data_IF_335008088785
#
_entry.id   IF_335008088785
#
_cell.length_a   1.000
_cell.length_b   1.000
_cell.length_c   1.000
_cell.angle_alpha   90.00
_cell.angle_beta   90.00
_cell.angle_gamma   90.00
#
_symmetry.space_group_name_H-M   'P 1'
#
loop_
_entity.id
_entity.type
_entity.pdbx_description
1 polymer ?
#
# COMPACT_ATOMS: atom_id res chain seq x y z
N UNK A 1 -9.62 -3.73 10.70
CA UNK A 1 -9.49 -4.52 9.81
C UNK A 1 -8.17 -4.14 9.47
N UNK A 2 -7.56 -4.61 8.98
CA UNK A 2 -5.68 -4.17 8.95
C UNK A 2 -5.23 -4.63 7.28
N UNK A 3 -4.79 -4.01 6.32
CA UNK A 3 -3.98 -4.80 4.92
C UNK A 3 -2.88 -3.84 4.99
N UNK A 4 -1.98 -4.29 4.39
CA UNK A 4 -0.65 -3.92 3.69
C UNK A 4 -0.98 -3.73 1.87
N UNK A 5 -0.99 -2.14 1.49
CA UNK A 5 -1.25 -2.28 0.67
C UNK A 5 0.12 -2.65 -0.60
N UNK A 6 1.66 -2.23 0.01
CA UNK A 6 2.39 -2.36 -0.82
C UNK A 6 3.76 -2.78 0.08
N UNK A 7 4.22 -3.24 -0.05
CA UNK A 7 6.06 -3.59 0.92
C UNK A 7 6.79 -4.01 -0.24
N UNK A 8 7.95 -4.04 -0.26
CA UNK A 8 9.29 -4.91 -0.94
C UNK A 8 8.68 -4.55 -2.11
N UNK A 9 8.11 -3.61 -2.53
CA UNK A 9 7.96 -3.51 -4.40
C UNK A 9 8.46 -2.41 -4.64
N UNK A 10 9.02 -2.33 -6.32
CA UNK A 10 9.44 -1.36 -6.78
C UNK A 10 11.20 -1.91 -6.80
N UNK A 11 11.88 -1.37 -7.29
CA UNK A 11 13.30 -1.32 -7.63
C UNK A 11 14.29 -0.21 -7.09
N UNK A 12 15.37 0.33 -7.68
CA UNK A 12 16.24 1.19 -7.29
C UNK A 12 16.03 2.58 -7.17
N UNK A 13 15.04 2.71 -8.42
CA UNK A 13 14.72 4.08 -8.72
C UNK A 13 13.88 4.78 -7.81
N UNK A 14 14.10 5.91 -7.72
CA UNK A 14 13.34 6.73 -7.04
C UNK A 14 12.25 7.03 -7.37
N UNK A 15 11.09 6.96 -6.54
CA UNK A 15 9.49 7.41 -6.99
C UNK A 15 9.19 8.77 -6.57
N UNK A 16 9.00 9.40 -7.96
CA UNK A 16 8.39 11.27 -7.89
C UNK A 16 7.52 11.50 -8.86
N UNK A 17 6.66 12.11 -7.95
CA UNK A 17 4.98 12.42 -8.91
C UNK A 17 4.30 11.03 -9.14
N UNK A 18 4.37 10.34 -8.82
CA UNK A 18 3.59 9.11 -9.06
C UNK A 18 2.21 9.18 -8.36
N UNK A 19 0.89 8.31 -8.71
CA UNK A 19 -0.38 8.47 -7.63
C UNK A 19 -0.17 6.80 -8.01
N UNK A 20 -0.77 6.21 -6.90
CA UNK A 20 -0.96 4.73 -6.93
C UNK A 20 -2.41 4.58 -6.72
N UNK A 21 -3.37 3.94 -6.97
CA UNK A 21 -4.74 3.42 -6.61
C UNK A 21 -4.33 1.83 -6.31
N UNK A 22 -4.64 1.27 -4.84
CA UNK A 22 -5.07 -0.23 -4.48
C UNK A 22 -6.49 -0.78 -4.71
N UNK A 23 -6.37 -1.64 -5.53
CA UNK A 23 -7.60 -2.63 -6.15
C UNK A 23 -8.04 -3.61 -5.90
N UNK A 24 -8.56 -5.22 -5.34
CA UNK A 24 -8.58 -6.16 -5.38
C UNK A 24 -8.71 -6.72 -6.85
N UNK A 25 -9.36 -5.71 -7.54
CA UNK A 25 -9.76 -6.18 -9.05
C UNK A 25 -8.87 -5.79 -9.68
N UNK A 26 -7.87 -4.87 -9.59
CA UNK A 26 -6.54 -4.93 -10.82
C UNK A 26 -5.80 -5.94 -11.06
N UNK A 27 -5.69 -5.96 -12.75
CA UNK A 27 -5.13 -6.49 -13.52
C UNK A 27 -3.81 -6.95 -12.61
N UNK A 28 -3.20 -6.21 -11.79
CA UNK A 28 -1.42 -6.23 -12.26
C UNK A 28 -1.07 -5.95 -10.69
N UNK A 29 -0.19 -7.11 -9.97
CA UNK A 29 0.78 -5.93 -9.18
C UNK A 29 1.84 -4.60 -9.28
N UNK A 30 2.34 -4.43 -8.55
CA UNK A 30 3.48 -3.86 -8.36
C UNK A 30 4.35 -5.06 -8.53
N UNK A 31 5.59 -5.05 -9.41
CA UNK A 31 6.98 -6.07 -9.41
C UNK A 31 7.78 -5.49 -8.50
N UNK A 32 8.45 -6.45 -8.01
CA UNK A 32 9.35 -6.46 -6.68
C UNK A 32 10.73 -5.98 -7.60
N UNK A 33 10.86 -5.65 -8.45
CA UNK A 33 12.11 -5.06 -9.03
C UNK A 33 12.15 -3.72 -9.97
N UNK A 34 11.11 -3.42 -10.41
CA UNK A 34 10.81 -2.46 -11.42
C UNK A 34 10.72 -0.86 -10.74
N UNK A 35 10.29 0.32 -11.97
CA UNK A 35 10.34 1.33 -11.42
C UNK A 35 8.83 1.53 -11.33
N UNK A 36 8.64 1.85 -9.84
CA UNK A 36 6.97 2.02 -9.82
C UNK A 36 6.62 3.42 -10.43
N UNK A 37 5.61 3.48 -11.29
CA UNK A 37 4.78 4.06 -12.37
C UNK A 37 3.14 4.65 -11.50
N UNK A 38 2.35 5.21 -12.16
CA UNK A 38 1.35 5.65 -11.70
C UNK A 38 0.58 4.54 -12.10
N UNK A 39 -0.58 3.70 -11.15
CA UNK A 39 -1.57 3.02 -11.87
C UNK A 39 -2.46 2.76 -10.69
N UNK A 40 -3.13 1.37 -11.07
CA UNK A 40 -3.95 1.04 -10.36
C UNK A 40 -3.31 -0.87 -10.34
N UNK A 41 -3.17 -0.94 -8.94
CA UNK A 41 -2.27 -2.30 -8.79
C UNK A 41 -3.47 -2.93 -7.51
N UNK A 42 -2.97 -4.91 -7.39
CA UNK A 42 -3.98 -5.31 -6.59
C UNK A 42 -2.73 -4.91 -5.26
N UNK A 43 -2.95 -4.74 -3.88
CA UNK A 43 -2.16 -4.75 -2.72
C UNK A 43 -1.25 -6.14 -3.13
N UNK A 44 0.00 -5.52 -2.46
CA UNK A 44 1.34 -7.23 -2.77
C UNK A 44 2.36 -6.51 -1.40
N UNK A 45 2.67 -7.30 -1.09
CA UNK A 45 3.96 -7.61 0.25
C UNK A 45 5.33 -9.10 -0.64
N UNK A 46 6.08 -8.19 -1.30
CA UNK A 46 6.98 -9.59 -1.29
C UNK A 46 7.80 -10.21 0.04
N UNK A 47 8.26 -9.22 1.15
CA UNK A 47 8.77 -9.81 2.06
C UNK A 47 10.09 -9.24 1.77
N UNK A 48 10.40 -8.11 2.79
CA UNK A 48 11.88 -8.04 3.07
C UNK A 48 12.40 -9.00 3.90
N UNK A 49 14.38 -9.05 3.80
CA UNK A 49 15.06 -9.37 4.92
C UNK A 49 14.87 -9.02 6.39
N UNK A 50 14.53 -7.76 6.70
CA UNK A 50 14.26 -6.71 7.71
C UNK A 50 12.11 -6.70 7.54
N UNK A 51 11.83 -7.28 8.89
CA UNK A 51 10.74 -7.32 8.57
C UNK A 51 9.87 -5.39 9.07
N UNK A 52 8.77 -5.55 8.37
CA UNK A 52 7.56 -3.89 8.49
C UNK A 52 7.69 -3.99 9.44
N UNK A 53 8.17 -2.41 10.75
CA UNK A 53 6.83 -3.13 12.05
C UNK A 53 6.36 -1.68 12.26
N UNK A 54 4.79 -2.35 11.74
CA UNK A 54 3.95 -1.18 11.59
C UNK A 54 3.27 -1.46 13.38
N UNK A 55 2.23 -0.70 13.76
CA UNK A 55 1.77 -0.60 15.11
C UNK A 55 0.40 -1.77 15.00
N UNK A 56 0.43 -2.82 14.51
CA UNK A 56 -0.78 -3.45 14.27
C UNK A 56 0.08 -5.46 14.56
N UNK A 57 -0.15 -6.23 14.90
CA UNK A 57 0.32 -7.36 15.31
C UNK A 57 0.11 -8.56 14.05
N UNK A 58 -1.06 -8.22 13.01
CA UNK A 58 -1.16 -8.92 12.09
C UNK A 58 -1.96 -7.84 10.57
N UNK A 59 -1.60 -8.37 9.40
CA UNK A 59 -1.80 -7.40 8.32
C UNK A 59 -2.73 -8.38 7.39
N UNK A 60 -3.47 -8.45 6.60
CA UNK A 60 -3.99 -8.73 5.50
C UNK A 60 -3.11 -8.02 4.71
N UNK A 61 -3.31 -9.06 3.38
CA UNK A 61 -2.88 -9.23 1.65
C UNK A 61 -3.81 -8.60 0.94
N UNK A 62 -5.18 -8.58 1.11
CA UNK A 62 -6.34 -7.82 0.17
C UNK A 62 -6.75 -7.13 1.01
N UNK A 63 -7.26 -6.31 0.31
CA UNK A 63 -8.62 -5.07 0.44
C UNK A 63 -10.01 -5.62 1.15
N UNK A 64 -10.28 -6.73 0.58
CA UNK A 64 -11.49 -7.60 0.72
C UNK A 64 -11.72 -7.79 2.06
N UNK A 65 -10.89 -8.07 3.32
CA UNK A 65 -11.00 -7.76 4.57
C UNK A 65 -11.96 -6.99 5.13
N UNK A 66 -12.06 -5.61 4.03
CA UNK A 66 -12.91 -4.35 4.90
C UNK A 66 -14.49 -4.60 3.98
N UNK A 67 -14.90 -6.15 3.35
CA UNK A 67 -16.13 -6.13 3.03
C UNK A 67 -17.14 -6.58 3.61
N UNK A 68 -18.41 -6.01 3.98
CA UNK A 68 -19.64 -6.27 4.63
C UNK A 68 -19.16 -6.15 6.49
N UNK A 69 -18.02 -4.75 6.08
CA UNK A 69 -17.88 -4.49 7.78
C UNK A 69 -18.26 -2.73 7.43
N UNK A 70 -18.50 -1.91 9.06
CA UNK A 70 -19.18 -0.67 8.74
C UNK A 70 -17.95 -0.18 8.69
N UNK A 71 -18.36 1.26 7.43
CA UNK A 71 -16.89 1.82 6.77
C UNK A 71 -17.23 3.14 7.83
N UNK A 72 -17.69 2.97 8.41
CA UNK A 72 -17.94 4.64 9.54
C UNK A 72 -16.57 4.13 10.77
N UNK A 73 -15.66 5.12 10.65
CA UNK A 73 -14.80 5.31 11.52
C UNK A 73 -13.83 6.22 11.36
N UNK A 74 -12.61 5.92 11.95
CA UNK A 74 -11.27 6.23 11.88
C UNK A 74 -10.20 5.33 10.93
N UNK A 75 -10.00 5.99 9.93
CA UNK A 75 -9.19 5.32 8.96
C UNK A 75 -7.86 5.98 9.17
N UNK A 76 -7.00 5.13 9.14
CA UNK A 76 -5.62 5.64 9.41
C UNK A 76 -4.74 4.87 8.37
N UNK A 77 -3.92 5.66 7.80
CA UNK A 77 -2.80 4.93 6.44
C UNK A 77 -1.20 5.16 7.42
N UNK A 78 -0.54 3.92 7.58
CA UNK A 78 0.46 4.03 7.86
C UNK A 78 1.79 3.87 7.21
N UNK A 79 2.88 4.62 7.27
CA UNK A 79 4.01 4.98 6.16
C UNK A 79 5.34 4.19 6.52
N UNK A 80 6.02 3.66 6.36
CA UNK A 80 7.56 3.15 6.84
C UNK A 80 8.49 3.31 5.91
N UNK A 81 9.78 3.81 6.09
CA UNK A 81 10.71 4.11 5.07
C UNK A 81 11.46 2.58 5.55
N UNK A 82 11.87 1.99 4.17
CA UNK A 82 12.42 0.38 4.44
C UNK A 82 13.56 0.32 4.27
N UNK A 83 14.27 1.94 3.60
CA UNK A 83 15.95 2.00 3.37
C UNK A 83 16.51 3.52 3.93
N UNK A 84 17.65 2.67 4.56
CA UNK A 84 18.52 3.96 5.20
C UNK A 84 18.70 5.27 4.37
N UNK A 85 18.56 6.54 4.77
CA UNK A 85 18.93 7.47 4.24
C UNK A 85 17.42 7.96 2.79
N UNK A 86 16.91 7.18 3.00
CA UNK A 86 15.86 8.01 1.62
C UNK A 86 14.94 8.46 2.25
N UNK A 87 14.08 9.06 1.32
CA UNK A 87 13.12 10.57 2.37
C UNK A 87 12.25 10.71 1.09
N UNK A 88 10.32 10.70 2.00
CA UNK A 88 9.73 11.20 0.71
C UNK A 88 8.64 12.02 1.30
N UNK A 89 7.66 12.17 0.78
CA UNK A 89 6.35 12.75 1.18
C UNK A 89 5.21 12.52 0.72
N UNK A 90 4.05 12.06 0.56
CA UNK A 90 2.63 12.02 0.07
C UNK A 90 2.18 13.07 -0.10
N UNK A 91 2.32 13.95 -1.19
CA UNK A 91 1.93 15.38 -1.29
C UNK A 91 0.25 15.01 -2.01
N UNK A 92 -0.40 16.18 -1.71
CA UNK A 92 -1.79 15.99 -1.44
C UNK A 92 -2.65 14.99 -0.75
N UNK A 93 -1.85 14.48 -0.01
CA UNK A 93 -2.54 13.61 1.27
C UNK A 93 -2.99 12.05 0.18
N UNK A 94 -3.45 11.71 0.71
CA UNK A 94 -4.48 9.84 0.49
C UNK A 94 -5.64 10.07 0.39
N UNK A 95 -6.40 9.15 -0.17
CA UNK A 95 -8.07 9.20 -0.54
C UNK A 95 -8.22 7.46 -0.19
N UNK A 96 -9.87 7.27 0.32
CA UNK A 96 -10.80 6.13 0.35
C UNK A 96 -11.83 6.13 -0.40
N UNK A 97 -12.24 5.28 -1.23
CA UNK A 97 -13.23 5.08 -1.81
C UNK A 97 -13.80 4.27 -1.43
N UNK A 98 -14.86 4.54 -0.80
CA UNK A 98 -15.60 3.17 -0.40
C UNK A 98 -16.97 3.07 -1.07
N UNK A 99 -17.16 1.77 -1.39
CA UNK A 99 -18.33 1.48 -2.04
C UNK A 99 -19.52 0.61 -1.49
N UNK A 100 -20.57 0.79 -0.97
CA UNK A 100 -21.68 -0.21 -0.23
C UNK A 100 -22.77 -0.93 -1.08
N UNK A 101 -23.31 -1.45 -0.84
CA UNK A 101 -24.09 -2.25 -1.72
C UNK A 101 -25.72 -0.88 -1.43
#
# INVERSE_FOLDING_TARGET
QTVILMSDAGGVADISSVILTFDDNAPISLLQLDQIVSGTFKPINYGGPIPDNFPAPEYESTLSVFNDTNPNGIWILFVVDDFPFDSGSISNGWEITIITA
#
